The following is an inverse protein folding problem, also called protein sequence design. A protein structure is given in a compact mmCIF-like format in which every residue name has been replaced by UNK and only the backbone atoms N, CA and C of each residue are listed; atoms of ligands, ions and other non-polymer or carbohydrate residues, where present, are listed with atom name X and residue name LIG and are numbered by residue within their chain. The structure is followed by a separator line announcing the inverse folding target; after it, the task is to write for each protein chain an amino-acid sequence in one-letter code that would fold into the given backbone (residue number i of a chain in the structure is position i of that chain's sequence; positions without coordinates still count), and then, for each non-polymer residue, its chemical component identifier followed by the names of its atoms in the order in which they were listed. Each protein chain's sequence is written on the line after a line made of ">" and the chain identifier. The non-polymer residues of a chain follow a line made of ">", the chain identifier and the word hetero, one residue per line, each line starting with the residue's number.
data_IF_255113273472
#
_entry.id   IF_255113273472
#
_cell.length_a   1.000
_cell.length_b   1.000
_cell.length_c   1.000
_cell.angle_alpha   90.00
_cell.angle_beta   90.00
_cell.angle_gamma   90.00
#
_symmetry.space_group_name_H-M   'P 1'
#
loop_
_entity.id
_entity.type
_entity.pdbx_description
1 polymer ?
#
# COMPACT_ATOMS: atom_id res chain seq x y z
N UNK A 1 -10.27 17.99 4.39
CA UNK A 1 -9.94 18.69 5.40
C UNK A 1 -9.83 19.69 6.38
N UNK A 2 -9.49 19.52 7.36
CA UNK A 2 -9.98 20.66 8.38
C UNK A 2 -8.72 21.97 8.10
N UNK A 3 -9.37 23.55 8.71
CA UNK A 3 -8.57 24.30 7.94
C UNK A 3 -8.66 25.58 9.33
N UNK A 4 -7.86 25.86 9.76
CA UNK A 4 -8.40 27.11 11.24
C UNK A 4 -9.24 28.09 10.69
N UNK A 5 -9.98 28.41 11.40
CA UNK A 5 -10.84 29.17 10.81
C UNK A 5 -9.88 30.65 11.34
N UNK A 6 -9.46 31.50 10.48
CA UNK A 6 -8.76 32.81 11.59
C UNK A 6 -10.08 33.53 11.98
N UNK A 7 -10.30 33.79 13.32
CA UNK A 7 -10.50 35.28 13.90
C UNK A 7 -9.77 35.96 14.09
N UNK A 8 -9.94 37.34 12.98
CA UNK A 8 -9.14 38.76 12.59
C UNK A 8 -8.59 38.85 14.18
N UNK A 9 -7.48 38.92 14.06
CA UNK A 9 -6.39 39.75 15.09
C UNK A 9 -6.81 40.62 15.58
N UNK A 10 -7.84 41.35 16.52
CA UNK A 10 -8.25 42.62 16.82
C UNK A 10 -8.48 42.12 18.06
N UNK A 11 -7.72 43.03 18.83
CA UNK A 11 -7.80 42.65 20.80
C UNK A 11 -6.71 42.04 21.17
N UNK A 12 -5.71 42.02 21.70
CA UNK A 12 -4.83 42.38 22.89
C UNK A 12 -4.40 40.75 23.82
N UNK A 13 -3.03 40.35 23.68
CA UNK A 13 -2.45 39.06 24.23
C UNK A 13 -1.88 37.98 24.16
N UNK A 14 -0.73 38.20 24.35
CA UNK A 14 0.02 36.41 24.21
C UNK A 14 0.11 35.22 24.60
N UNK A 15 -1.47 34.57 25.32
CA UNK A 15 -1.57 33.49 25.14
C UNK A 15 -1.43 32.16 24.25
N UNK A 16 -0.28 31.62 24.26
CA UNK A 16 -0.53 30.11 22.90
C UNK A 16 -1.18 29.64 23.95
N UNK A 17 -2.46 29.41 23.29
CA UNK A 17 -3.68 28.59 23.42
C UNK A 17 -3.70 27.26 22.40
N UNK A 18 -3.40 26.34 22.56
CA UNK A 18 -3.23 25.53 21.45
C UNK A 18 -4.65 25.11 20.73
N UNK A 19 -4.67 25.63 19.24
CA UNK A 19 -5.97 24.91 18.77
C UNK A 19 -6.96 24.14 18.99
N UNK A 20 -8.20 24.32 19.45
CA UNK A 20 -9.25 23.51 19.79
C UNK A 20 -9.99 23.12 18.61
N UNK A 21 -10.78 21.73 18.23
CA UNK A 21 -11.41 21.16 17.28
C UNK A 21 -12.75 22.01 16.77
N UNK A 22 -13.27 23.21 17.93
CA UNK A 22 -13.97 24.04 17.47
C UNK A 22 -13.12 25.30 16.55
N UNK A 23 -11.59 25.30 16.68
CA UNK A 23 -11.02 26.89 15.67
C UNK A 23 -11.14 26.04 14.24
N UNK A 24 -11.46 24.50 14.10
CA UNK A 24 -11.26 24.61 12.49
C UNK A 24 -12.56 24.47 12.06
N UNK A 25 -13.11 24.46 10.57
CA UNK A 25 -13.54 24.34 9.92
C UNK A 25 -13.39 22.88 8.98
N UNK A 26 -14.36 22.48 8.16
CA UNK A 26 -14.01 21.30 7.26
C UNK A 26 -14.33 21.78 6.06
N UNK A 27 -13.46 21.61 5.06
CA UNK A 27 -12.94 21.98 4.02
C UNK A 27 -12.83 20.66 2.65
N UNK A 28 -13.18 21.58 2.08
CA UNK A 28 -13.60 20.64 0.71
C UNK A 28 -11.91 21.64 -0.38
N UNK A 29 -11.27 19.99 -0.42
CA UNK A 29 -10.29 20.40 -1.80
C UNK A 29 -10.71 20.14 -2.82
N UNK A 30 -10.29 20.68 -4.23
CA UNK A 30 -10.79 20.52 -5.30
C UNK A 30 -9.11 20.69 -6.06
N UNK A 31 -8.45 19.92 -6.65
CA UNK A 31 -7.46 20.34 -7.40
C UNK A 31 -8.16 19.98 -8.41
N UNK A 32 -7.36 21.50 -9.55
CA UNK A 32 -7.79 21.40 -10.81
C UNK A 32 -6.76 21.21 -12.07
N UNK A 33 -6.12 20.16 -12.04
CA UNK A 33 -5.11 20.25 -12.80
C UNK A 33 -4.68 20.68 -14.13
N UNK A 34 -5.44 21.22 -15.16
CA UNK A 34 -5.46 21.71 -15.97
C UNK A 34 -5.41 23.25 -16.43
N UNK A 35 -5.87 23.78 -14.73
CA UNK A 35 -5.73 24.97 -14.58
C UNK A 35 -4.22 25.44 -13.34
N UNK A 36 -3.65 24.33 -12.95
CA UNK A 36 -2.65 24.14 -11.91
C UNK A 36 -2.72 24.87 -10.69
N UNK A 37 -3.78 24.51 -10.40
CA UNK A 37 -4.56 25.05 -9.10
C UNK A 37 -5.35 24.66 -8.41
N UNK A 38 -5.23 24.26 -6.89
CA UNK A 38 -6.01 23.84 -5.56
C UNK A 38 -6.57 24.74 -5.17
N UNK A 39 -8.46 24.91 -4.81
CA UNK A 39 -9.32 25.23 -4.65
C UNK A 39 -9.62 24.60 -2.98
N UNK A 40 -9.92 25.55 -1.98
CA UNK A 40 -10.20 25.21 -0.83
C UNK A 40 -11.13 25.82 -0.59
N UNK A 41 -12.58 25.18 0.07
CA UNK A 41 -13.89 25.78 -0.06
C UNK A 41 -13.79 25.14 1.15
N UNK A 42 -15.21 26.34 1.83
CA UNK A 42 -15.45 26.22 2.76
C UNK A 42 -17.00 25.12 3.01
N UNK A 43 -16.91 24.14 3.82
CA UNK A 43 -18.27 22.93 3.17
C UNK A 43 -19.47 23.95 4.01
N UNK A 44 -20.51 23.25 3.27
CA UNK A 44 -22.10 24.23 4.02
C UNK A 44 -22.09 25.24 3.39
N UNK A 45 -22.06 25.58 1.75
CA UNK A 45 -22.07 27.02 1.31
C UNK A 45 -21.42 28.11 1.66
N UNK A 46 -20.31 27.61 2.21
CA UNK A 46 -19.09 29.07 2.51
C UNK A 46 -18.45 28.80 1.71
N UNK A 47 -17.45 30.13 1.54
CA UNK A 47 -16.98 31.46 0.65
C UNK A 47 -15.57 30.00 0.19
N UNK A 48 -14.58 30.61 -1.12
CA UNK A 48 -13.33 29.96 -1.39
C UNK A 48 -12.47 30.83 -0.56
N UNK A 49 -11.67 29.72 0.46
CA UNK A 49 -11.23 30.00 1.41
C UNK A 49 -9.99 30.03 1.02
N UNK A 50 -9.37 29.68 0.46
CA UNK A 50 -7.68 29.74 -0.67
C UNK A 50 -7.59 29.28 -1.60
N UNK A 51 -6.67 29.33 -2.39
CA UNK A 51 -6.48 28.86 -4.32
C UNK A 51 -4.95 28.99 -3.68
N UNK A 52 -4.42 27.73 -4.12
CA UNK A 52 -2.62 27.34 -4.16
C UNK A 52 -2.41 27.29 -5.26
N UNK A 53 -1.51 27.77 -5.83
CA UNK A 53 -0.36 27.45 -7.07
C UNK A 53 0.24 26.08 -7.40
N UNK A 54 -0.78 25.01 -7.92
CA UNK A 54 0.34 23.48 -8.29
C UNK A 54 0.96 23.71 -9.28
N UNK A 55 2.00 23.11 -9.40
CA UNK A 55 3.20 22.91 -10.09
C UNK A 55 2.31 21.55 -11.42
N UNK A 56 3.08 21.54 -12.55
CA UNK A 56 2.33 20.56 -13.30
C UNK A 56 2.37 19.35 -13.23
N UNK A 57 1.83 18.43 -13.01
CA UNK A 57 1.71 16.83 -12.47
C UNK A 57 1.43 16.73 -10.93
N UNK A 58 0.98 17.88 -10.36
CA UNK A 58 0.89 18.11 -8.79
C UNK A 58 -0.16 16.87 -8.56
N UNK A 59 -0.56 15.90 -7.37
CA UNK A 59 -1.15 15.37 -7.06
C UNK A 59 -1.76 15.80 -5.90
N UNK A 60 -2.78 15.54 -5.26
CA UNK A 60 -3.43 15.65 -3.75
C UNK A 60 -4.01 14.37 -3.45
N UNK A 61 -3.38 14.22 -2.17
CA UNK A 61 -3.42 12.92 -1.11
C UNK A 61 -3.77 13.23 -0.17
N UNK A 62 -5.52 12.31 0.19
CA UNK A 62 -5.67 12.15 1.42
C UNK A 62 -5.95 10.89 1.75
N UNK A 63 -5.25 10.58 3.25
CA UNK A 63 -5.49 9.71 4.35
C UNK A 63 -6.53 9.15 3.91
N UNK A 64 -6.31 7.58 4.10
CA UNK A 64 -7.64 6.35 3.66
C UNK A 64 -8.20 6.62 5.32
N UNK A 65 -8.08 6.56 6.53
CA UNK A 65 -8.80 6.57 7.70
C UNK A 65 -7.48 6.69 8.65
N UNK A 66 -8.14 7.20 9.93
CA UNK A 66 -7.43 7.76 11.42
C UNK A 66 -7.59 5.93 12.23
N UNK A 67 -6.37 5.57 12.98
CA UNK A 67 -6.63 4.65 13.65
C UNK A 67 -6.45 5.69 15.26
N UNK A 68 -7.31 5.12 15.80
CA UNK A 68 -8.25 5.78 17.32
C UNK A 68 -7.42 6.48 18.03
N UNK A 69 -8.44 7.89 18.08
CA UNK A 69 -7.70 8.87 19.21
C UNK A 69 -7.79 8.43 20.57
N UNK A 70 -6.94 8.46 21.09
CA UNK A 70 -6.72 8.60 22.88
C UNK A 70 -7.45 9.99 22.99
N UNK A 71 -8.40 9.55 24.25
CA UNK A 71 -8.82 10.83 24.64
C UNK A 71 -7.87 12.10 25.55
N UNK A 72 -6.68 11.61 25.37
CA UNK A 72 -5.59 12.50 25.72
C UNK A 72 -4.34 12.92 25.14
N UNK A 73 -4.82 13.04 23.80
CA UNK A 73 -3.65 13.48 22.57
C UNK A 73 -4.75 15.02 22.13
N UNK A 74 -3.55 15.89 21.95
CA UNK A 74 -4.08 16.79 21.22
C UNK A 74 -4.93 16.77 19.54
N UNK A 75 -5.46 17.59 19.76
CA UNK A 75 -6.54 17.30 18.26
C UNK A 75 -5.99 17.47 16.94
N UNK A 76 -5.91 16.71 16.35
CA UNK A 76 -5.03 16.79 14.79
C UNK A 76 -6.16 17.14 13.96
N UNK A 77 -5.79 18.36 13.13
CA UNK A 77 -6.80 17.97 11.81
C UNK A 77 -7.13 17.46 10.73
N UNK A 78 -7.78 17.30 9.86
CA UNK A 78 -7.99 16.50 9.03
C UNK A 78 -7.04 17.08 7.85
N UNK A 79 -5.87 16.69 7.24
CA UNK A 79 -4.59 17.45 6.57
C UNK A 79 -5.34 16.53 4.53
N UNK A 80 -4.71 16.96 4.35
CA UNK A 80 -4.41 16.83 2.54
C UNK A 80 -3.16 17.53 2.42
N UNK A 81 -2.64 16.27 1.75
CA UNK A 81 -1.43 16.42 1.11
C UNK A 81 -1.17 16.87 -0.12
N UNK A 82 -0.08 17.72 -0.52
CA UNK A 82 0.03 18.34 -2.44
C UNK A 82 1.15 17.75 -2.94
N UNK A 83 1.67 16.43 -3.66
CA UNK A 83 2.65 16.21 -3.73
C UNK A 83 3.18 17.01 -5.10
N UNK A 84 4.00 17.44 -5.15
CA UNK A 84 4.37 18.35 -6.71
C UNK A 84 5.40 16.98 -7.41
N UNK A 85 4.79 16.43 -8.49
CA UNK A 85 5.23 15.88 -8.86
C UNK A 85 5.38 15.86 -10.52
N UNK A 86 6.62 16.18 -11.25
CA UNK A 86 7.03 16.39 -12.58
C UNK A 86 7.35 15.63 -13.09
N UNK A 87 5.63 14.29 -13.38
CA UNK A 87 5.72 13.32 -13.75
C UNK A 87 4.44 13.18 -14.34
N UNK A 88 4.25 13.40 -15.76
CA UNK A 88 2.63 13.28 -16.26
C UNK A 88 3.07 11.42 -16.28
N UNK A 89 1.88 10.29 -16.17
CA UNK A 89 1.70 9.24 -16.72
C UNK A 89 1.85 8.43 -15.59
N UNK A 90 1.07 7.73 -14.96
CA UNK A 90 1.31 6.55 -13.76
C UNK A 90 0.93 5.32 -14.89
N UNK A 91 1.92 4.44 -14.38
CA UNK A 91 1.88 3.22 -15.64
C UNK A 91 2.58 2.08 -14.04
N UNK A 92 1.77 1.68 -13.11
CA UNK A 92 2.02 0.62 -12.62
C UNK A 92 1.76 -0.37 -13.77
N UNK A 93 2.09 -2.18 -14.01
CA UNK A 93 1.56 -2.93 -14.75
C UNK A 93 -0.13 -3.16 -14.41
N UNK A 94 -0.40 -2.46 -14.11
CA UNK A 94 -2.01 -2.03 -14.31
C UNK A 94 -2.44 -1.13 -14.91
N UNK A 95 -1.78 -0.56 -16.18
CA UNK A 95 -2.65 0.47 -16.95
C UNK A 95 -2.81 -0.66 -18.17
N UNK A 96 -3.40 -1.35 -18.09
CA UNK A 96 -3.50 -2.12 -19.04
C UNK A 96 -4.94 -1.54 -20.03
N UNK A 97 -5.18 -1.25 -21.23
CA UNK A 97 -6.55 -1.00 -22.20
C UNK A 97 -7.52 -1.04 -20.92
N UNK A 98 -7.68 -2.08 -20.55
CA UNK A 98 -8.75 -2.70 -19.56
C UNK A 98 -9.38 -1.64 -18.60
N UNK A 99 -8.69 -0.80 -18.22
CA UNK A 99 -9.33 0.37 -17.29
C UNK A 99 -9.88 1.41 -17.64
N UNK A 100 -10.37 1.67 -18.95
CA UNK A 100 -10.93 2.59 -19.70
C UNK A 100 -12.05 2.14 -19.48
N UNK A 101 -12.95 2.40 -18.48
CA UNK A 101 -14.26 2.35 -18.01
C UNK A 101 -14.41 1.95 -16.61
N UNK A 102 -13.70 1.59 -16.20
CA UNK A 102 -13.73 0.83 -14.58
C UNK A 102 -12.98 1.50 -13.34
N UNK A 103 -13.92 1.58 -12.37
CA UNK A 103 -12.83 1.86 -11.50
C UNK A 103 -12.15 0.61 -10.81
N UNK A 104 -10.70 1.51 -10.73
CA UNK A 104 -9.70 0.89 -9.83
C UNK A 104 -10.07 -0.01 -8.75
N UNK A 105 -9.55 -1.41 -8.45
CA UNK A 105 -10.07 -1.75 -7.09
C UNK A 105 -9.50 -1.11 -6.24
N UNK A 106 -9.73 -1.50 -4.84
CA UNK A 106 -9.11 -0.72 -3.70
C UNK A 106 -8.18 -1.49 -3.39
N UNK A 107 -6.94 -0.78 -3.45
CA UNK A 107 -5.61 -1.20 -2.97
C UNK A 107 -4.89 -1.90 -4.18
N UNK A 108 -5.50 -1.76 -5.69
CA UNK A 108 -4.96 -2.01 -6.56
C UNK A 108 -3.21 -1.97 -6.74
N UNK A 109 -3.32 -0.61 -6.48
CA UNK A 109 -1.77 0.04 -6.31
C UNK A 109 -0.78 0.14 -5.21
N UNK A 110 -1.34 -1.12 -4.04
CA UNK A 110 -0.47 -1.36 -2.87
C UNK A 110 0.29 -2.12 -3.26
N UNK A 111 1.06 -2.22 -3.47
CA UNK A 111 2.34 -3.30 -2.80
C UNK A 111 2.71 -3.80 -1.87
N UNK A 112 3.12 -4.95 -0.77
CA UNK A 112 3.37 -5.47 0.18
C UNK A 112 4.60 -4.30 0.81
N UNK A 113 4.48 -3.88 1.85
CA UNK A 113 5.48 -3.75 2.62
C UNK A 113 6.16 -4.50 3.04
N UNK A 114 8.00 -4.17 2.92
CA UNK A 114 8.63 -5.15 3.60
C UNK A 114 9.28 -4.20 4.52
N UNK A 115 9.90 -5.06 6.02
CA UNK A 115 10.62 -4.39 6.79
C UNK A 115 11.81 -5.10 6.55
N UNK A 116 13.10 -3.77 6.70
CA UNK A 116 14.67 -3.86 6.89
C UNK A 116 15.09 -3.53 8.32
N UNK A 117 15.81 -4.91 8.49
CA UNK A 117 16.49 -4.64 9.68
C UNK A 117 17.81 -4.04 9.87
N UNK A 118 17.57 -2.60 10.65
CA UNK A 118 19.19 -1.94 10.87
C UNK A 118 19.98 -1.90 11.59
N UNK A 119 19.61 -2.22 12.84
CA UNK A 119 20.19 -2.46 14.34
C UNK A 119 21.86 -3.10 13.99
N UNK A 120 22.00 -4.02 13.16
CA UNK A 120 23.69 -4.17 12.79
C UNK A 120 24.33 -2.68 12.44
N UNK A 121 23.92 -2.05 12.10
CA UNK A 121 24.25 -0.68 11.47
C UNK A 121 24.35 0.35 12.73
N UNK A 122 23.70 0.10 13.66
CA UNK A 122 23.76 1.26 14.71
C UNK A 122 25.03 1.97 14.54
N UNK A 123 26.12 1.04 14.81
CA UNK A 123 27.52 2.27 15.19
C UNK A 123 27.61 2.87 14.13
N UNK A 124 27.03 3.00 13.17
CA UNK A 124 27.73 3.63 11.56
C UNK A 124 26.40 4.98 12.39
N UNK A 125 25.21 4.37 12.14
CA UNK A 125 23.88 6.12 12.70
C UNK A 125 24.24 6.09 13.76
N UNK A 126 25.04 6.18 14.69
CA UNK A 126 24.88 6.82 16.55
C UNK A 126 26.40 7.07 16.55
N UNK A 127 27.21 7.63 15.51
CA UNK A 127 28.37 7.97 15.60
C UNK A 127 28.71 9.90 15.74
N UNK A 128 27.44 10.25 15.82
CA UNK A 128 27.15 11.93 16.09
C UNK A 128 26.84 12.81 14.68
N UNK A 129 27.10 12.46 13.90
CA UNK A 129 27.64 12.96 12.18
C UNK A 129 25.74 12.89 11.80
N UNK A 130 25.65 13.85 10.42
CA UNK A 130 24.79 13.76 9.52
C UNK A 130 25.01 12.55 8.97
N UNK A 131 23.27 11.63 8.82
CA UNK A 131 23.37 10.83 8.16
C UNK A 131 22.45 10.91 6.90
N UNK A 132 22.30 10.31 5.86
CA UNK A 132 21.58 10.44 4.39
C UNK A 132 21.43 8.65 4.11
N UNK A 133 20.04 8.77 4.38
CA UNK A 133 19.20 7.26 3.73
C UNK A 133 18.63 7.85 2.72
N UNK A 134 18.70 6.59 1.47
CA UNK A 134 18.55 6.83 0.16
C UNK A 134 17.35 5.62 -0.53
N UNK A 135 16.76 5.67 -1.15
CA UNK A 135 15.92 4.51 -1.36
C UNK A 135 16.22 4.94 -3.48
N UNK A 136 16.37 3.74 -3.90
CA UNK A 136 16.48 3.78 -5.61
C UNK A 136 15.51 2.35 -6.04
N UNK A 137 15.06 2.64 -6.85
CA UNK A 137 13.79 1.45 -7.56
C UNK A 137 15.04 1.46 -8.71
N UNK A 138 15.26 0.32 -8.97
CA UNK A 138 16.28 0.12 -10.51
C UNK A 138 14.90 -0.66 -11.51
N UNK A 139 15.35 -0.67 -12.59
CA UNK A 139 14.68 -1.29 -13.68
C UNK A 139 12.92 -0.60 -13.90
N UNK A 140 12.60 0.43 -14.08
CA UNK A 140 11.62 0.99 -13.60
C UNK A 140 11.47 1.99 -15.08
N UNK A 141 10.19 2.27 -15.56
CA UNK A 141 9.77 2.52 -16.59
C UNK A 141 9.54 4.34 -16.32
N UNK A 142 8.91 4.66 -15.18
CA UNK A 142 8.57 5.56 -14.75
C UNK A 142 9.23 6.22 -13.32
N UNK A 143 7.46 6.77 -12.43
CA UNK A 143 7.68 6.95 -11.39
C UNK A 143 7.41 6.44 -10.03
N UNK A 144 7.88 5.74 -9.18
CA UNK A 144 7.34 4.64 -7.98
C UNK A 144 7.05 5.71 -6.43
N UNK A 145 6.22 5.35 -5.92
CA UNK A 145 5.64 5.87 -4.61
C UNK A 145 5.93 5.29 -3.85
N UNK A 146 6.91 5.46 -2.74
CA UNK A 146 7.12 5.10 -1.81
C UNK A 146 7.28 5.54 -0.58
N UNK A 147 6.58 5.09 0.67
CA UNK A 147 6.17 5.25 1.83
C UNK A 147 7.69 4.71 3.00
N UNK A 148 8.22 5.37 3.68
CA UNK A 148 9.23 4.80 4.59
C UNK A 148 8.91 4.78 5.79
N UNK A 149 9.31 4.27 6.79
CA UNK A 149 8.95 4.34 8.41
C UNK A 149 9.84 4.14 9.51
N UNK A 150 11.10 4.58 10.04
CA UNK A 150 12.00 4.39 10.76
C UNK A 150 11.32 4.24 11.93
N UNK A 151 11.58 3.04 13.10
CA UNK A 151 11.29 2.23 13.90
C UNK A 151 12.28 2.42 14.74
N UNK A 152 12.46 3.45 16.00
CA UNK A 152 13.66 3.25 16.92
C UNK A 152 13.03 2.72 18.23
N UNK A 153 13.78 1.77 19.09
CA UNK A 153 13.87 1.83 20.46
C UNK A 153 15.33 2.40 21.06
N UNK A 154 14.50 3.13 22.41
CA UNK A 154 15.85 4.15 23.35
C UNK A 154 16.36 2.86 24.33
N UNK A 155 17.09 2.95 24.18
CA UNK A 155 17.79 2.52 25.52
C UNK A 155 17.92 3.79 26.59
N UNK A 156 16.87 3.38 27.34
CA UNK A 156 16.25 4.18 28.72
C UNK A 156 17.41 4.33 29.99
N UNK A 157 18.01 3.21 29.55
CA UNK A 157 19.34 3.60 31.30
C UNK A 157 20.72 3.82 30.57
N UNK A 158 21.40 3.34 30.11
CA UNK A 158 22.13 4.25 29.07
C UNK A 158 22.15 5.53 28.51
N UNK A 159 23.25 5.98 28.57
CA UNK A 159 23.24 7.34 28.17
C UNK A 159 24.05 7.71 26.74
N UNK A 160 24.69 6.15 26.79
CA UNK A 160 25.24 6.00 25.14
C UNK A 160 24.81 4.63 24.64
N UNK A 161 24.48 4.29 23.44
CA UNK A 161 24.69 2.99 22.83
C UNK A 161 25.49 3.01 21.68
N UNK A 162 26.53 2.15 21.91
CA UNK A 162 27.77 1.68 20.66
C UNK A 162 27.27 0.58 19.87
N UNK A 163 28.45 0.74 18.77
CA UNK A 163 28.41 -0.87 17.65
C UNK A 163 29.11 -0.31 17.03
N UNK A 164 29.18 -1.62 16.20
CA UNK A 164 30.42 -1.86 14.87
C UNK A 164 29.26 -2.96 13.87
N UNK A 165 29.10 -2.33 12.47
CA UNK A 165 28.71 -3.56 11.52
C UNK A 165 30.58 -4.50 11.40
N UNK A 166 30.41 -5.84 11.75
CA UNK A 166 30.87 -6.54 11.18
C UNK A 166 31.05 -7.03 9.72
N UNK A 167 29.83 -7.52 9.22
CA UNK A 167 30.15 -8.23 8.02
C UNK A 167 28.86 -7.40 7.49
N UNK A 168 28.90 -7.34 6.47
CA UNK A 168 27.77 -7.44 5.35
C UNK A 168 27.58 -8.14 3.54
N UNK A 169 27.00 -8.61 3.84
CA UNK A 169 27.09 -9.95 2.74
C UNK A 169 25.77 -9.15 1.46
N UNK A 170 25.84 -8.66 0.29
CA UNK A 170 24.83 -8.38 -0.80
C UNK A 170 25.44 -8.73 -1.73
N UNK A 171 24.21 -9.84 -2.22
CA UNK A 171 24.31 -10.90 -3.29
C UNK A 171 23.90 -9.46 -4.29
N UNK A 172 24.29 -9.80 -5.63
CA UNK A 172 23.98 -8.40 -6.45
C UNK A 172 22.55 -9.13 -7.14
N UNK A 173 21.48 -8.42 -7.47
CA UNK A 173 20.76 -9.00 -8.14
C UNK A 173 20.34 -10.01 -9.15
N UNK A 174 20.07 -10.93 -8.95
CA UNK A 174 19.74 -12.35 -10.18
C UNK A 174 18.61 -11.69 -10.77
N UNK A 175 18.99 -11.64 -12.02
CA UNK A 175 17.58 -11.36 -12.69
C UNK A 175 17.70 -11.89 -14.31
N UNK A 176 16.48 -12.95 -14.37
CA UNK A 176 16.36 -13.95 -15.85
C UNK A 176 14.48 -12.95 -16.03
N UNK A 177 15.08 -12.54 -17.43
CA UNK A 177 13.95 -12.29 -18.42
C UNK A 177 13.84 -13.38 -19.66
N UNK A 178 12.48 -13.93 -20.12
CA UNK A 178 12.52 -14.80 -21.25
C UNK A 178 11.41 -14.45 -21.40
N UNK A 179 11.16 -13.69 -22.86
CA UNK A 179 9.77 -13.88 -23.72
C UNK A 179 9.95 -14.20 -24.85
N UNK A 180 8.55 -14.54 -25.49
CA UNK A 180 8.20 -15.28 -27.20
C UNK A 180 7.35 -14.80 -27.41
N UNK A 181 7.68 -14.01 -28.81
CA UNK A 181 6.06 -12.93 -28.85
C UNK A 181 6.00 -13.44 -30.91
N UNK A 182 4.96 -13.33 -31.26
CA UNK A 182 4.86 -13.25 -32.73
C UNK A 182 3.61 -12.04 -32.38
N UNK A 183 4.09 -10.90 -33.18
CA UNK A 183 2.85 -9.85 -33.58
C UNK A 183 2.18 -9.26 -32.27
N UNK A 184 1.23 -9.54 -31.69
CA UNK A 184 0.59 -9.25 -30.27
C UNK A 184 0.42 -10.13 -29.65
N UNK A 185 0.91 -11.65 -29.82
CA UNK A 185 0.62 -12.81 -29.28
C UNK A 185 2.11 -12.91 -28.42
N UNK A 186 1.85 -13.35 -27.11
CA UNK A 186 3.46 -13.43 -26.52
C UNK A 186 3.63 -13.98 -25.42
N UNK A 187 4.71 -14.37 -24.53
CA UNK A 187 4.70 -14.68 -23.41
C UNK A 187 5.82 -14.05 -22.52
N UNK A 188 5.51 -13.56 -21.63
CA UNK A 188 7.36 -13.21 -21.20
C UNK A 188 6.86 -13.41 -19.27
N UNK A 189 8.30 -13.95 -19.11
CA UNK A 189 8.27 -14.33 -17.69
C UNK A 189 9.63 -13.60 -17.05
N UNK A 190 9.36 -12.91 -15.75
CA UNK A 190 10.79 -12.28 -15.43
C UNK A 190 10.92 -13.14 -13.75
N UNK A 191 11.87 -13.51 -13.52
CA UNK A 191 12.20 -13.73 -12.51
C UNK A 191 13.70 -12.88 -11.88
N UNK A 192 13.12 -12.32 -10.78
CA UNK A 192 14.44 -11.63 -9.59
C UNK A 192 14.39 -12.57 -8.39
N UNK A 193 15.71 -12.43 -7.85
CA UNK A 193 16.30 -13.23 -6.50
C UNK A 193 17.50 -11.80 -5.95
N UNK A 194 17.29 -11.82 -4.69
CA UNK A 194 18.35 -10.96 -3.92
C UNK A 194 18.15 -11.87 -2.44
N UNK A 195 19.26 -11.71 -2.02
CA UNK A 195 19.62 -12.12 -0.25
C UNK A 195 20.48 -11.36 0.12
N UNK A 196 20.19 -10.54 1.58
CA UNK A 196 21.25 -9.40 1.99
C UNK A 196 21.08 -10.76 3.21
N UNK A 197 22.64 -10.30 3.85
CA UNK A 197 22.88 -10.82 5.65
C UNK A 197 23.80 -9.84 5.60
N UNK A 198 23.31 -9.28 7.09
CA UNK A 198 24.02 -8.17 7.56
C UNK A 198 24.51 -8.74 9.21
N UNK A 199 25.71 -8.24 10.14
CA UNK A 199 25.71 -8.73 11.21
C UNK A 199 26.66 -7.68 11.87
N UNK A 200 26.09 -7.45 13.12
CA UNK A 200 27.40 -6.22 13.95
C UNK A 200 27.05 -6.80 15.63
N UNK A 201 27.37 -5.90 16.03
CA UNK A 201 27.30 -6.25 17.42
C UNK A 201 26.91 -4.46 18.37
N UNK A 202 26.61 -4.48 19.13
CA UNK A 202 26.18 -3.63 20.21
C UNK A 202 26.13 -3.41 21.36
N UNK A 203 26.60 -2.47 22.46
CA UNK A 203 26.94 -2.17 23.30
C UNK A 203 25.60 -1.32 24.33
N UNK A 204 24.85 -2.22 25.02
CA UNK A 204 23.80 -0.96 25.66
C UNK A 204 23.82 -1.66 26.92
N UNK A 205 22.84 -0.80 27.94
CA UNK A 205 22.58 -1.15 29.44
C UNK A 205 22.21 -2.59 29.42
N UNK A 206 21.92 -2.87 28.83
CA UNK A 206 21.40 -4.53 28.36
C UNK A 206 22.84 -5.54 28.06
N UNK A 207 23.99 -5.28 27.66
CA UNK A 207 25.19 -5.85 27.72
C UNK A 207 25.50 -5.61 26.23
N UNK A 208 26.48 -6.25 25.97
CA UNK A 208 27.17 -6.98 24.59
C UNK A 208 26.35 -7.59 23.61
N UNK A 209 25.73 -7.32 22.68
CA UNK A 209 24.43 -8.09 21.92
C UNK A 209 25.10 -8.11 20.02
N UNK A 210 25.15 -9.58 19.99
CA UNK A 210 25.74 -9.63 18.12
C UNK A 210 24.24 -9.47 17.94
N UNK A 211 23.84 -9.04 16.98
CA UNK A 211 22.64 -9.17 16.00
C UNK A 211 23.08 -9.22 14.54
N UNK A 212 22.18 -9.92 13.88
CA UNK A 212 22.39 -10.67 12.58
C UNK A 212 21.06 -10.40 12.06
N UNK A 213 20.98 -9.91 10.74
CA UNK A 213 19.66 -10.09 9.65
C UNK A 213 20.06 -10.80 8.07
N UNK A 214 18.69 -11.36 8.27
CA UNK A 214 19.16 -12.43 6.92
C UNK A 214 17.51 -11.95 6.36
N UNK A 215 17.51 -11.52 4.72
CA UNK A 215 16.54 -11.59 4.44
C UNK A 215 16.54 -11.81 2.62
N UNK A 216 16.19 -12.86 2.40
CA UNK A 216 15.64 -13.35 1.21
C UNK A 216 14.48 -12.69 0.18
N UNK A 217 14.23 -12.24 -1.07
CA UNK A 217 13.74 -12.31 -1.64
C UNK A 217 13.23 -12.57 -3.15
N UNK A 218 12.46 -13.24 -3.43
CA UNK A 218 11.97 -14.03 -4.86
C UNK A 218 11.04 -13.36 -5.15
N UNK A 219 11.12 -12.91 -6.88
CA UNK A 219 10.08 -12.12 -7.14
C UNK A 219 9.74 -13.17 -8.55
N UNK A 220 8.66 -13.36 -8.97
CA UNK A 220 8.32 -14.15 -10.13
C UNK A 220 6.84 -13.66 -10.91
N UNK A 221 7.28 -13.32 -12.02
CA UNK A 221 6.05 -12.58 -13.02
C UNK A 221 5.98 -13.40 -14.46
N UNK A 222 4.32 -13.94 -14.31
CA UNK A 222 4.23 -14.48 -15.79
C UNK A 222 3.07 -13.58 -16.35
N UNK A 223 3.10 -12.88 -17.33
CA UNK A 223 2.32 -11.97 -18.09
C UNK A 223 2.14 -12.76 -19.55
N UNK A 224 0.86 -13.24 -20.14
CA UNK A 224 0.47 -13.60 -21.56
C UNK A 224 -0.57 -13.14 -22.27
N UNK A 225 -0.11 -12.48 -23.58
CA UNK A 225 -1.07 -11.90 -24.43
C UNK A 225 -1.25 -12.88 -25.57
N UNK A 226 -2.66 -12.73 -25.47
CA UNK A 226 -3.57 -14.11 -26.61
C UNK A 226 -4.26 -13.30 -27.68
N UNK A 227 -5.69 -14.08 -28.09
CA UNK A 227 -5.99 -13.44 -29.34
C UNK A 227 -5.76 -12.24 -29.57
N UNK A 228 -4.34 -12.03 -30.54
CA UNK A 228 -3.77 -10.46 -31.11
C UNK A 228 -3.88 -9.76 -30.06
N UNK A 229 -4.06 -9.43 -28.57
CA UNK A 229 -4.21 -8.80 -27.47
C UNK A 229 -4.99 -8.13 -27.20
N UNK A 230 -5.85 -9.06 -27.54
CA UNK A 230 -7.15 -9.25 -26.78
C UNK A 230 -7.72 -9.45 -25.93
N UNK A 231 -6.48 -10.62 -25.28
CA UNK A 231 -6.61 -11.17 -24.25
C UNK A 231 -5.18 -11.12 -23.32
N UNK A 232 -5.21 -10.72 -22.12
CA UNK A 232 -4.15 -10.73 -21.44
C UNK A 232 -4.38 -11.27 -20.06
N UNK A 233 -3.38 -11.82 -19.62
CA UNK A 233 -3.12 -13.06 -18.30
C UNK A 233 -1.68 -12.48 -17.60
N UNK A 234 -2.45 -12.29 -16.00
CA UNK A 234 -0.50 -11.64 -15.23
C UNK A 234 -0.66 -12.51 -14.23
N UNK A 235 -0.05 -13.20 -13.56
CA UNK A 235 0.18 -14.09 -12.35
C UNK A 235 2.07 -13.75 -12.05
N UNK A 236 1.81 -12.81 -10.77
CA UNK A 236 2.86 -12.30 -10.29
C UNK A 236 3.22 -12.89 -8.82
N UNK A 237 4.06 -12.80 -8.26
CA UNK A 237 4.03 -13.68 -7.14
C UNK A 237 5.70 -13.02 -6.60
N UNK A 238 5.53 -12.65 -5.14
CA UNK A 238 6.95 -12.04 -4.42
C UNK A 238 7.15 -13.02 -3.17
N UNK A 239 7.91 -12.89 -2.65
CA UNK A 239 8.34 -14.07 -1.74
C UNK A 239 9.37 -13.31 -0.97
N UNK A 240 9.20 -13.44 0.46
CA UNK A 240 10.30 -12.96 0.64
C UNK A 240 10.13 -13.70 2.09
N UNK A 241 11.65 -13.80 3.18
CA UNK A 241 11.51 -14.80 4.48
C UNK A 241 12.87 -13.94 4.87
N UNK A 242 12.78 -13.37 6.20
CA UNK A 242 13.37 -12.57 7.03
C UNK A 242 13.57 -13.54 7.88
N UNK A 243 14.99 -13.46 8.84
CA UNK A 243 15.25 -13.92 10.08
C UNK A 243 16.20 -12.89 11.26
N UNK A 244 15.72 -12.64 12.10
CA UNK A 244 16.57 -11.66 12.83
C UNK A 244 17.29 -12.06 13.93
N UNK A 245 18.11 -12.15 14.37
CA UNK A 245 18.53 -13.11 15.40
C UNK A 245 19.71 -11.92 16.70
N UNK A 246 19.48 -11.85 18.03
CA UNK A 246 20.12 -11.20 18.52
C UNK A 246 20.59 -12.34 20.03
N UNK A 247 21.84 -12.32 20.10
CA UNK A 247 22.47 -13.01 21.49
C UNK A 247 22.41 -12.38 22.37
N UNK A 248 21.40 -12.20 22.71
CA UNK A 248 21.33 -11.86 24.33
C UNK A 248 21.55 -13.02 25.17
N UNK A 249 21.47 -12.63 27.34
CA UNK A 249 21.42 -14.20 27.59
C UNK A 249 20.49 -14.85 27.15
N UNK A 250 19.09 -13.93 26.88
CA UNK A 250 18.35 -15.33 26.14
C UNK A 250 18.27 -14.93 24.78
N UNK A 251 18.63 -16.12 24.17
CA UNK A 251 18.58 -15.45 22.37
C UNK A 251 17.08 -15.29 21.71
N UNK A 252 17.19 -14.46 21.31
CA UNK A 252 15.97 -13.33 20.80
C UNK A 252 16.49 -13.98 18.82
N UNK A 253 15.43 -14.88 18.42
CA UNK A 253 15.00 -14.65 17.21
C UNK A 253 13.76 -14.39 16.99
N UNK A 254 13.53 -13.77 15.36
CA UNK A 254 11.88 -13.60 14.68
C UNK A 254 11.97 -13.73 13.14
N UNK A 255 11.37 -14.67 13.01
CA UNK A 255 11.49 -15.42 11.90
C UNK A 255 10.45 -14.74 10.83
N UNK A 256 10.51 -14.31 9.53
CA UNK A 256 8.53 -13.86 8.62
C UNK A 256 9.15 -14.34 7.84
N UNK A 257 7.73 -14.69 7.37
CA UNK A 257 7.83 -15.15 6.25
C UNK A 257 6.38 -15.00 5.02
N UNK A 258 6.32 -13.78 4.18
CA UNK A 258 5.30 -13.41 3.08
C UNK A 258 5.40 -14.57 1.91
N UNK A 259 4.03 -14.11 1.23
CA UNK A 259 3.68 -14.36 -0.04
C UNK A 259 2.86 -13.59 -0.21
N UNK A 260 3.13 -12.81 -1.31
CA UNK A 260 2.25 -11.88 -1.97
C UNK A 260 1.53 -12.10 -3.14
N UNK A 261 1.00 -12.44 -3.50
CA UNK A 261 0.36 -13.26 -5.19
C UNK A 261 -0.32 -12.16 -5.76
N UNK A 262 -0.60 -11.73 -7.18
CA UNK A 262 -1.11 -10.78 -7.72
C UNK A 262 -1.54 -11.04 -8.72
N UNK A 263 -2.64 -11.49 -9.30
CA UNK A 263 -3.27 -11.98 -10.61
C UNK A 263 -3.91 -10.88 -11.39
N UNK A 264 -4.16 -10.71 -12.34
CA UNK A 264 -4.91 -10.07 -13.13
C UNK A 264 -5.43 -10.74 -14.33
N UNK A 265 -6.58 -10.53 -14.76
CA UNK A 265 -7.34 -11.21 -16.04
C UNK A 265 -7.94 -9.86 -16.88
N UNK A 266 -7.97 -9.98 -18.14
CA UNK A 266 -8.46 -8.71 -19.15
C UNK A 266 -8.70 -9.37 -20.47
N UNK A 267 -10.16 -8.65 -20.70
CA UNK A 267 -10.49 -9.64 -22.31
C UNK A 267 -11.10 -8.64 -22.85
N UNK A 268 -11.46 -8.26 -24.13
CA UNK A 268 -12.23 -8.06 -25.09
C UNK A 268 -12.54 -8.55 -25.67
N UNK A 269 -14.09 -8.30 -25.84
CA UNK A 269 -15.34 -8.90 -26.56
C UNK A 269 -15.66 -7.85 -27.77
N UNK A 270 -15.04 -8.19 -29.02
CA UNK A 270 -15.94 -7.23 -29.66
C UNK A 270 -17.64 -7.21 -30.30
N UNK A 271 -17.92 -6.36 -29.85
CA UNK A 271 -19.88 -6.54 -30.54
C UNK A 271 -19.76 -5.82 -31.70
N UNK A 272 -20.97 -5.46 -32.29
CA UNK A 272 -21.58 -5.08 -33.29
C UNK A 272 -23.06 -5.25 -33.14
N UNK A 273 -23.73 -3.54 -33.15
CA UNK A 273 -24.99 -3.13 -32.75
C UNK A 273 -25.16 -2.16 -34.14
N UNK A 274 -26.16 -2.35 -35.02
CA UNK A 274 -26.13 -1.60 -35.93
C UNK A 274 -24.97 -0.84 -36.65
N UNK A 275 -24.71 0.44 -36.68
CA UNK A 275 -23.78 1.03 -37.37
C UNK A 275 -22.56 1.66 -36.44
N UNK A 276 -22.61 1.15 -35.44
CA UNK A 276 -21.26 0.92 -33.95
C UNK A 276 -21.36 -0.13 -33.70
N UNK A 277 -20.03 -0.25 -33.62
CA UNK A 277 -19.01 -1.34 -32.90
C UNK A 277 -18.73 -0.92 -31.48
N UNK A 278 -18.71 -2.15 -31.06
CA UNK A 278 -18.66 -1.72 -29.08
C UNK A 278 -17.30 -2.86 -29.05
N UNK A 279 -16.75 -2.91 -27.82
CA UNK A 279 -16.10 -3.51 -27.23
C UNK A 279 -16.51 -3.87 -25.58
N UNK A 280 -16.56 -5.43 -25.27
CA UNK A 280 -17.01 -5.42 -23.79
C UNK A 280 -15.87 -6.20 -23.35
N UNK A 281 -15.35 -4.63 -21.90
CA UNK A 281 -13.80 -5.25 -21.37
C UNK A 281 -14.53 -5.78 -20.09
N UNK A 282 -13.77 -7.09 -19.95
CA UNK A 282 -14.03 -8.12 -18.70
C UNK A 282 -13.18 -7.89 -17.99
N UNK A 283 -12.90 -7.35 -16.63
CA UNK A 283 -11.20 -7.30 -15.96
C UNK A 283 -11.70 -8.17 -14.44
N UNK A 284 -10.52 -8.91 -13.92
CA UNK A 284 -10.53 -9.27 -13.27
C UNK A 284 -8.78 -9.05 -12.11
N UNK A 285 -8.91 -8.49 -11.23
CA UNK A 285 -7.96 -8.17 -10.53
C UNK A 285 -7.96 -8.62 -9.19
N UNK A 286 -6.68 -9.53 -8.65
CA UNK A 286 -6.98 -9.57 -7.34
C UNK A 286 -5.61 -10.07 -7.01
N UNK A 287 -5.35 -10.12 -5.20
CA UNK A 287 -4.26 -10.37 -4.45
C UNK A 287 -4.58 -10.93 -3.29
N UNK A 288 -3.06 -12.30 -3.60
CA UNK A 288 -3.33 -12.95 -1.76
C UNK A 288 -1.98 -12.53 -1.06
N UNK A 289 -2.47 -12.32 0.35
CA UNK A 289 -1.44 -11.90 1.05
C UNK A 289 -1.26 -12.82 2.19
N UNK A 290 -0.59 -13.84 2.16
CA UNK A 290 0.03 -14.97 3.28
C UNK A 290 1.52 -14.35 4.27
N UNK A 291 1.10 -14.43 5.45
CA UNK A 291 2.24 -13.54 6.23
C UNK A 291 2.61 -14.85 7.49
N UNK A 292 3.53 -15.03 7.68
CA UNK A 292 4.00 -16.31 8.76
C UNK A 292 5.10 -15.40 9.80
N UNK A 293 4.80 -15.22 10.83
CA UNK A 293 5.53 -14.86 11.92
C UNK A 293 6.33 -15.50 12.92
N UNK A 294 6.99 -16.29 13.02
CA UNK A 294 7.63 -16.86 14.16
C UNK A 294 8.76 -16.07 14.99
N UNK A 295 8.10 -16.27 16.51
CA UNK A 295 9.44 -15.29 17.46
C UNK A 295 9.64 -16.03 18.49
N UNK A 296 10.42 -15.19 19.82
CA UNK A 296 10.52 -16.16 21.19
C UNK A 296 9.53 -15.54 21.66
N UNK A 297 8.45 -14.73 21.63
CA UNK A 297 6.87 -14.83 21.89
C UNK A 297 5.93 -15.28 21.38
N UNK A 298 6.21 -16.23 20.22
CA UNK A 298 5.23 -16.80 20.42
C UNK A 298 4.92 -16.66 18.45
N UNK A 299 3.80 -17.59 18.00
CA UNK A 299 3.44 -17.31 16.51
C UNK A 299 2.51 -16.77 16.07
N UNK A 300 2.40 -16.05 15.06
CA UNK A 300 1.50 -15.11 14.38
C UNK A 300 0.83 -15.65 12.99
N UNK A 301 0.26 -15.41 12.89
CA UNK A 301 -0.68 -15.86 10.89
C UNK A 301 -1.63 -14.89 10.51
N UNK A 302 -1.19 -14.20 9.36
CA UNK A 302 -2.37 -13.27 9.06
C UNK A 302 -2.28 -13.95 7.26
N UNK A 303 -3.77 -14.26 7.31
CA UNK A 303 -4.23 -14.28 5.59
C UNK A 303 -5.05 -13.17 4.96
N UNK A 304 -4.84 -12.60 3.89
CA UNK A 304 -5.62 -11.62 3.50
C UNK A 304 -5.68 -11.89 1.70
N UNK A 305 -7.13 -11.87 1.20
CA UNK A 305 -7.62 -12.45 -0.29
C UNK A 305 -8.61 -11.20 -0.64
N UNK A 306 -8.17 -10.68 -1.74
CA UNK A 306 -9.50 -9.32 -2.00
C UNK A 306 -9.07 -9.79 -3.85
N UNK A 307 -10.39 -9.65 -4.40
CA UNK A 307 -10.80 -9.80 -5.69
C UNK A 307 -11.24 -8.63 -6.06
N UNK A 308 -11.24 -8.57 -7.18
CA UNK A 308 -12.17 -6.96 -7.93
C UNK A 308 -12.61 -7.62 -9.20
N UNK A 309 -13.50 -7.49 -9.74
CA UNK A 309 -14.19 -8.28 -10.55
C UNK A 309 -14.77 -6.56 -11.12
N UNK A 310 -15.01 -6.26 -12.56
CA UNK A 310 -15.18 -5.41 -13.47
C UNK A 310 -15.37 -5.61 -14.89
N UNK A 311 -16.86 -4.87 -14.91
CA UNK A 311 -17.46 -4.90 -16.33
C UNK A 311 -17.15 -3.54 -17.11
N UNK A 312 -16.84 -3.00 -18.41
CA UNK A 312 -17.13 -2.26 -18.97
C UNK A 312 -17.34 -2.55 -20.28
N UNK A 313 -17.92 -1.17 -20.74
CA UNK A 313 -18.50 -1.33 -22.21
C UNK A 313 -17.95 0.04 -22.83
N UNK A 314 -17.13 -0.12 -23.94
CA UNK A 314 -16.73 0.70 -24.95
C UNK A 314 -17.31 0.93 -26.20
N UNK A 315 -18.61 1.38 -26.50
CA UNK A 315 -18.83 2.27 -27.85
C UNK A 315 -17.38 2.84 -28.78
N UNK A 316 -17.81 1.93 -29.96
CA UNK A 316 -16.63 2.92 -31.27
C UNK A 316 -16.99 3.33 -32.53
N UNK A 317 -17.38 4.24 -32.92
CA UNK A 317 -18.03 4.46 -34.09
C UNK A 317 -16.81 5.42 -34.73
N UNK A 318 -16.52 4.05 -35.94
CA UNK A 318 -15.31 4.49 -37.05
C UNK A 318 -13.66 4.64 -35.89
N UNK A 319 -13.24 5.29 -35.95
CA UNK A 319 -12.03 4.89 -35.72
C UNK A 319 -12.22 6.04 -33.90
N UNK A 320 -13.70 6.76 -33.55
CA UNK A 320 -13.44 7.29 -32.28
C UNK A 320 -14.40 6.74 -31.36
N UNK A 321 -13.68 6.78 -30.29
CA UNK A 321 -14.41 6.35 -28.93
C UNK A 321 -15.54 6.90 -28.37
N UNK A 322 -16.67 6.63 -28.38
CA UNK A 322 -17.75 7.55 -28.58
C UNK A 322 -18.50 7.61 -27.11
N UNK A 323 -18.14 6.62 -26.40
CA UNK A 323 -18.75 6.09 -25.04
C UNK A 323 -17.97 5.00 -24.25
N UNK A 324 -17.51 5.04 -22.68
CA UNK A 324 -17.32 4.15 -22.05
C UNK A 324 -18.28 3.81 -21.01
N UNK A 325 -18.86 3.11 -20.53
CA UNK A 325 -19.94 2.56 -19.71
C UNK A 325 -19.39 1.34 -18.34
N UNK A 326 -18.99 1.80 -17.44
CA UNK A 326 -18.75 0.87 -16.40
C UNK A 326 -19.96 0.29 -15.39
N UNK A 327 -20.40 -1.14 -16.02
CA UNK A 327 -21.52 -1.79 -15.44
C UNK A 327 -21.30 -1.97 -13.97
N UNK A 328 -20.96 -3.11 -14.12
CA UNK A 328 -21.12 -3.34 -12.01
C UNK A 328 -19.64 -3.91 -12.02
N UNK A 329 -19.31 -3.68 -10.25
CA UNK A 329 -17.80 -4.08 -9.82
C UNK A 329 -18.43 -4.69 -8.56
N UNK A 330 -17.77 -5.37 -8.45
CA UNK A 330 -17.52 -6.19 -7.43
C UNK A 330 -16.19 -6.61 -6.38
N UNK A 331 -16.23 -6.07 -5.48
CA UNK A 331 -15.34 -6.17 -4.87
C UNK A 331 -15.43 -7.49 -3.22
N UNK A 332 -14.47 -8.30 -3.33
CA UNK A 332 -14.33 -9.06 -2.13
C UNK A 332 -13.33 -8.85 -1.42
N UNK A 333 -13.23 -9.32 -0.07
CA UNK A 333 -12.15 -8.91 0.75
C UNK A 333 -12.47 -10.30 1.89
N UNK A 334 -12.22 -11.02 2.07
CA UNK A 334 -11.33 -12.18 3.31
C UNK A 334 -10.12 -12.00 4.08
N UNK A 335 -10.31 -11.43 5.35
CA UNK A 335 -9.39 -12.03 6.19
C UNK A 335 -9.73 -12.88 7.18
N UNK A 336 -8.62 -12.74 8.36
CA UNK A 336 -8.60 -13.86 9.63
C UNK A 336 -9.97 -13.72 10.50
N UNK A 337 -11.46 -13.83 9.85
CA UNK A 337 -12.68 -13.72 10.68
C UNK A 337 -13.30 -12.41 10.72
N UNK A 338 -12.69 -11.85 9.44
CA UNK A 338 -13.29 -10.56 8.87
C UNK A 338 -13.47 -10.65 7.01
N UNK A 339 -14.69 -10.21 6.70
CA UNK A 339 -14.66 -9.88 5.06
C UNK A 339 -15.79 -8.98 4.87
N UNK A 340 -15.61 -8.62 3.96
CA UNK A 340 -16.36 -7.29 3.23
C UNK A 340 -16.60 -7.50 1.27
N UNK A 341 -17.43 -6.97 1.10
CA UNK A 341 -18.48 -7.43 -0.35
C UNK A 341 -19.07 -6.00 -0.63
N UNK A 342 -18.40 -5.67 -1.51
CA UNK A 342 -18.89 -4.38 -2.28
C UNK A 342 -19.10 -4.54 -3.47
N UNK A 343 -20.46 -3.84 -3.78
CA UNK A 343 -21.09 -3.69 -4.98
C UNK A 343 -21.11 -2.71 -5.42
N UNK A 344 -20.78 -2.23 -6.77
CA UNK A 344 -20.58 -0.60 -7.14
C UNK A 344 -21.08 -0.89 -8.61
N UNK A 345 -21.90 0.23 -8.80
CA UNK A 345 -22.28 0.29 -10.37
C UNK A 345 -21.91 1.89 -10.62
N UNK A 346 -21.22 2.10 -12.11
CA UNK A 346 -20.74 3.62 -11.85
C UNK A 346 -20.90 3.90 -13.12
N UNK A 347 -22.30 4.06 -14.09
CA UNK A 347 -23.00 4.30 -15.47
C UNK A 347 -22.09 6.33 -15.74
N UNK A 348 -21.54 6.51 -16.76
CA UNK A 348 -21.34 7.54 -17.01
C UNK A 348 -20.26 8.28 -15.98
N UNK A 349 -19.57 7.66 -15.61
CA UNK A 349 -18.68 8.16 -14.72
C UNK A 349 -19.33 8.80 -13.47
N UNK A 350 -20.34 8.30 -13.25
CA UNK A 350 -21.70 8.68 -12.01
C UNK A 350 -21.51 7.25 -11.35
N UNK A 351 -21.58 7.30 -9.72
CA UNK A 351 -21.92 6.33 -8.93
C UNK A 351 -23.35 6.03 -8.51
N UNK A 352 -23.89 5.08 -9.21
CA UNK A 352 -25.71 4.98 -8.95
C UNK A 352 -25.85 4.16 -7.63
N UNK A 353 -25.26 3.08 -7.75
CA UNK A 353 -25.50 2.15 -6.30
C UNK A 353 -23.77 2.10 -5.53
N UNK A 354 -23.97 1.99 -4.75
CA UNK A 354 -23.12 1.37 -4.07
C UNK A 354 -23.85 0.51 -2.45
N UNK A 355 -23.59 -0.75 -2.55
CA UNK A 355 -23.92 -1.47 -1.62
C UNK A 355 -22.95 -2.27 -0.94
N UNK A 356 -23.17 -2.24 0.65
CA UNK A 356 -21.88 -3.21 1.22
C UNK A 356 -22.32 -4.07 2.12
N UNK A 357 -21.66 -4.84 2.45
CA UNK A 357 -22.13 -6.31 3.05
C UNK A 357 -20.89 -6.69 3.82
N UNK A 358 -20.74 -6.95 5.13
CA UNK A 358 -20.05 -7.07 5.85
C UNK A 358 -20.38 -8.64 6.64
N UNK A 359 -21.38 -9.74 5.92
CA UNK A 359 -21.04 -10.84 6.47
C UNK A 359 -20.55 -12.08 5.38
N UNK A 360 -19.45 -12.79 5.97
CA UNK A 360 -19.53 -14.17 6.08
C UNK A 360 -20.14 -15.02 6.74
N UNK A 361 -20.55 -15.95 5.62
CA UNK A 361 -21.12 -17.45 5.96
C UNK A 361 -20.39 -17.73 6.61
N UNK A 362 -19.74 -17.73 7.74
CA UNK A 362 -19.20 -19.00 8.94
C UNK A 362 -19.86 -20.00 8.24
N UNK A 363 -19.17 -21.10 7.79
CA UNK A 363 -19.64 -22.21 8.02
C UNK A 363 -18.95 -22.92 9.24
N UNK A 364 -20.07 -22.68 10.73
CA UNK A 364 -19.74 -23.09 11.93
C UNK A 364 -18.99 -24.05 12.27
N UNK A 365 -17.09 -24.29 11.98
CA UNK A 365 -16.70 -25.70 12.51
C UNK A 365 -17.44 -25.70 13.80
N UNK A 366 -17.64 -26.09 14.55
CA UNK A 366 -17.57 -26.64 15.74
C UNK A 366 -16.71 -27.17 15.97
N UNK A 367 -15.72 -26.41 16.18
CA UNK A 367 -14.29 -27.49 16.72
C UNK A 367 -14.60 -27.68 18.26
N UNK A 368 -15.26 -29.20 18.46
CA UNK A 368 -15.07 -29.24 20.04
C UNK A 368 -14.33 -29.71 20.37
N UNK A 369 -13.23 -28.51 21.05
CA UNK A 369 -12.29 -28.57 21.88
C UNK A 369 -13.38 -28.18 23.36
N UNK A 370 -12.77 -29.37 24.17
CA UNK A 370 -13.16 -29.76 25.23
C UNK A 370 -12.81 -28.74 26.03
N UNK A 371 -13.54 -27.87 27.24
CA UNK A 371 -12.64 -27.25 28.19
C UNK A 371 -11.88 -27.54 28.96
N UNK A 372 -10.49 -27.52 29.10
CA UNK A 372 -9.30 -27.55 29.88
C UNK A 372 -9.25 -25.98 30.41
N UNK A 373 -9.85 -25.91 31.82
CA UNK A 373 -9.75 -24.84 32.71
C UNK A 373 -8.26 -24.62 32.79
N UNK A 374 -7.31 -23.51 32.79
CA UNK A 374 -5.95 -23.47 33.39
C UNK A 374 -6.97 -22.87 34.67
N UNK A 375 -6.76 -23.38 35.28
CA UNK A 375 -7.06 -22.94 36.76
C UNK A 375 -5.33 -21.50 37.00
N UNK A 376 -5.71 -20.85 37.10
CA UNK A 376 -4.75 -20.23 38.40
C UNK A 376 -4.23 -20.77 39.60
N UNK A 377 -2.91 -21.42 39.55
CA UNK A 377 -2.22 -21.23 40.98
C UNK A 377 -1.60 -19.65 41.04
N UNK A 378 -1.89 -19.16 42.08
CA UNK A 378 -1.10 -18.39 43.19
C UNK A 378 -0.96 -19.48 44.61
N UNK A 379 0.62 -19.32 44.82
CA UNK A 379 1.22 -18.97 45.80
C UNK A 379 2.40 -18.70 46.53
N UNK A 380 2.58 -17.71 46.74
CA UNK A 380 4.12 -16.88 47.68
C UNK A 380 5.36 -16.99 46.96
#
# INVERSE_FOLDING_TARGET
>A
MEMLVSKGFASSSPSYAEPLKSDYCLCLAIHAPRKGILEIWQMRTGPRLRTISCARGSKMLQPSYRFGASMSSPYVPLEVFLLNGDSSILDTACSSKWWYGTITGIGSFDLPSYDIEVTPFLGTLLDGGIHSVGFIVTNVLNVWFIDVNLHLWLDGTSSTTEGELVELVDKPLSVSLVFDFEGLIGSFMTSAKRSIFCSGWIRSSYGNINASFVQDFVYNNSMVLEKNGDEETVNQMILFNDSVRANLPLPFVDDRYGKFSIYFYGEDEPGQEDDTTFSITNVTLGFDKNKYRSSTFGVSKSALKKVHDGRATMVIRGNLVVRGHGETQDYSYTSDGYCYFREVGSPNYAILYDKVRHSCNKRSHYHDHGLNSIKRLFTM
#
